data_IF_362433644607
#
_entry.id   IF_362433644607
#
_cell.length_a   1.000
_cell.length_b   1.000
_cell.length_c   1.000
_cell.angle_alpha   90.00
_cell.angle_beta   90.00
_cell.angle_gamma   90.00
#
_symmetry.space_group_name_H-M   'P 1'
#
loop_
_entity.id
_entity.type
_entity.pdbx_description
1 polymer ?
#
# COMPACT_ATOMS: atom_id res chain seq x y z
N UNK A 1 -46.23 29.30 14.07
CA UNK A 1 -45.77 28.90 13.65
C UNK A 1 -44.79 28.95 13.47
N UNK A 2 -43.71 27.48 13.91
CA UNK A 2 -42.91 27.10 14.58
C UNK A 2 -41.71 27.04 13.52
N UNK A 3 -40.47 27.92 12.71
CA UNK A 3 -39.93 27.51 12.02
C UNK A 3 -38.78 26.53 12.68
N UNK A 4 -38.60 25.12 12.07
CA UNK A 4 -37.68 24.05 11.99
C UNK A 4 -36.33 24.75 11.32
N UNK A 5 -35.71 25.35 11.88
CA UNK A 5 -33.80 25.33 11.17
C UNK A 5 -33.72 24.06 10.68
N UNK A 6 -33.53 23.48 9.64
CA UNK A 6 -32.85 22.88 8.96
C UNK A 6 -30.94 22.98 9.23
N UNK A 7 -30.55 22.24 9.89
CA UNK A 7 -29.36 21.79 9.95
C UNK A 7 -28.75 21.42 8.66
N UNK A 8 -27.85 22.56 8.17
CA UNK A 8 -27.45 21.43 6.60
C UNK A 8 -25.92 20.94 7.37
N UNK A 9 -25.91 19.70 7.82
CA UNK A 9 -24.79 19.40 8.06
C UNK A 9 -23.98 19.04 6.74
N UNK A 10 -22.92 19.96 6.82
CA UNK A 10 -21.55 20.30 5.80
C UNK A 10 -20.79 18.85 5.66
N UNK A 11 -21.05 18.26 5.06
CA UNK A 11 -20.17 16.75 5.11
C UNK A 11 -18.81 17.14 4.56
N UNK A 12 -18.18 17.53 5.70
CA UNK A 12 -16.59 17.94 4.40
C UNK A 12 -15.97 16.43 4.10
N UNK A 13 -16.35 16.34 2.76
CA UNK A 13 -15.54 15.46 1.67
C UNK A 13 -13.63 15.43 2.41
N UNK A 14 -13.59 14.20 3.35
CA UNK A 14 -12.30 13.97 3.74
C UNK A 14 -11.58 13.01 2.80
N UNK A 15 -10.71 13.49 2.09
CA UNK A 15 -10.19 12.52 1.21
C UNK A 15 -9.75 11.13 1.69
N UNK A 16 -10.41 9.88 1.47
CA UNK A 16 -9.64 8.62 1.71
C UNK A 16 -8.88 8.82 1.25
N UNK A 17 -7.32 8.65 0.30
CA UNK A 17 -6.54 8.61 0.19
C UNK A 17 -5.89 10.12 0.17
N UNK A 18 -4.70 10.42 0.34
CA UNK A 18 -3.89 11.68 0.77
C UNK A 18 -2.46 11.31 0.09
N UNK A 19 -1.71 12.36 -0.18
CA UNK A 19 -0.15 12.46 -0.40
C UNK A 19 -0.21 12.82 0.45
N UNK A 20 1.22 12.41 1.09
CA UNK A 20 1.86 12.85 2.38
C UNK A 20 3.45 13.35 1.98
N UNK A 21 4.21 14.27 2.57
CA UNK A 21 5.61 14.47 2.45
C UNK A 21 6.64 13.37 2.70
N UNK A 22 6.72 13.17 1.98
CA UNK A 22 8.59 12.07 2.32
C UNK A 22 9.80 13.10 2.49
N UNK A 23 10.46 13.25 3.68
CA UNK A 23 11.18 14.02 3.93
C UNK A 23 12.72 13.82 3.27
N UNK A 24 12.85 12.33 2.91
CA UNK A 24 14.21 12.04 2.01
C UNK A 24 15.25 11.58 3.23
N UNK A 25 15.22 11.41 4.85
CA UNK A 25 16.02 11.57 5.29
C UNK A 25 17.25 10.65 5.14
N UNK A 26 18.19 10.96 5.88
CA UNK A 26 20.04 9.81 5.46
C UNK A 26 19.14 8.18 5.59
N UNK A 27 18.74 8.13 6.70
CA UNK A 27 18.02 6.70 7.39
C UNK A 27 17.12 6.43 5.55
N UNK A 28 16.18 6.93 5.56
CA UNK A 28 15.41 7.24 4.40
C UNK A 28 16.36 6.45 2.69
N UNK A 29 17.02 6.97 2.98
CA UNK A 29 18.13 7.07 1.50
C UNK A 29 19.09 6.09 2.02
N UNK A 30 19.35 5.46 2.96
CA UNK A 30 20.02 4.16 3.39
C UNK A 30 19.07 3.16 3.43
N UNK A 31 17.95 3.39 3.90
CA UNK A 31 16.77 1.84 3.96
C UNK A 31 16.41 1.86 2.53
N UNK A 32 15.93 2.56 1.89
CA UNK A 32 15.34 2.69 0.08
C UNK A 32 17.02 1.90 -0.70
N UNK A 33 18.25 2.42 -0.27
CA UNK A 33 19.21 1.82 -1.02
C UNK A 33 19.49 0.18 -0.60
N UNK A 34 19.24 -0.07 0.69
CA UNK A 34 19.52 -1.48 1.03
C UNK A 34 18.23 -2.26 0.52
N UNK A 35 17.03 -1.82 0.48
CA UNK A 35 15.41 -2.61 -0.40
C UNK A 35 15.94 -2.68 -1.80
N UNK A 36 16.88 -1.96 -2.09
CA UNK A 36 17.38 -2.36 -3.73
C UNK A 36 18.04 -2.81 -4.36
N UNK A 37 18.88 -3.33 -3.25
CA UNK A 37 20.19 -4.26 -2.81
C UNK A 37 20.21 -5.46 -3.02
N UNK A 38 21.24 -6.50 -3.79
CA UNK A 38 20.93 -8.05 -3.23
C UNK A 38 21.51 -8.68 -2.03
N UNK A 39 21.39 -7.70 -1.06
CA UNK A 39 21.44 -7.94 0.23
C UNK A 39 19.59 -8.75 0.77
N UNK A 40 18.87 -7.98 0.31
CA UNK A 40 17.67 -8.44 0.76
C UNK A 40 17.40 -9.74 0.19
N UNK A 41 16.79 -10.12 1.00
CA UNK A 41 15.84 -11.93 0.34
C UNK A 41 14.28 -11.46 0.30
N UNK A 42 14.04 -11.87 -1.07
CA UNK A 42 12.50 -12.46 -1.35
C UNK A 42 11.65 -13.28 -1.80
N UNK A 43 10.28 -12.70 -0.82
CA UNK A 43 9.80 -14.45 -0.60
C UNK A 43 8.47 -14.10 -1.74
N UNK A 44 8.69 -15.10 -2.66
CA UNK A 44 7.23 -15.37 -3.77
C UNK A 44 6.32 -15.71 -3.25
N UNK A 45 5.36 -14.75 -3.47
CA UNK A 45 3.50 -14.99 -3.10
C UNK A 45 2.44 -15.31 -4.09
N UNK A 46 2.01 -16.42 -4.74
CA UNK A 46 0.93 -16.56 -5.51
C UNK A 46 -0.06 -15.99 -5.74
N UNK A 47 0.03 -14.87 -4.74
CA UNK A 47 -1.70 -14.36 -4.54
C UNK A 47 -1.16 -12.95 -4.22
N UNK A 48 -1.72 -12.20 -4.45
CA UNK A 48 -1.82 -10.54 -3.91
C UNK A 48 -2.60 -10.60 -2.48
N UNK A 49 -3.88 -11.25 -1.89
CA UNK A 49 -4.61 -11.33 -1.51
C UNK A 49 -4.99 -12.89 -0.96
N UNK A 50 -4.81 -13.00 0.37
CA UNK A 50 -6.06 -14.39 0.41
C UNK A 50 -7.20 -14.39 0.02
N UNK A 51 -7.65 -15.31 -0.50
CA UNK A 51 -9.34 -15.50 -0.75
C UNK A 51 -9.90 -15.90 -0.04
N UNK A 52 -9.94 -15.26 1.23
CA UNK A 52 -11.07 -15.44 2.44
C UNK A 52 -12.58 -15.54 1.48
N UNK A 53 -13.58 -16.29 2.43
CA UNK A 53 -15.02 -16.46 2.40
C UNK A 53 -15.51 -15.21 1.45
N UNK A 54 -14.64 -13.90 1.03
CA UNK A 54 -15.10 -12.79 0.06
C UNK A 54 -15.33 -13.55 -0.93
N UNK A 55 -16.22 -13.61 -1.68
CA UNK A 55 -16.94 -14.07 -3.14
C UNK A 55 -17.45 -12.56 -3.23
N UNK A 56 -17.06 -11.40 -3.81
CA UNK A 56 -17.93 -10.00 -4.01
C UNK A 56 -19.21 -10.14 -5.21
N UNK A 57 -20.20 -10.02 -5.25
CA UNK A 57 -20.98 -9.89 -6.66
C UNK A 57 -20.47 -9.10 -7.48
N UNK A 58 -19.15 -8.53 -7.35
CA UNK A 58 -18.38 -7.35 -7.93
C UNK A 58 -17.27 -7.80 -8.66
N UNK A 59 -17.26 -9.32 -9.07
CA UNK A 59 -15.68 -9.66 -9.40
C UNK A 59 -16.02 -9.19 -11.06
N UNK A 60 -15.22 -8.82 -11.55
CA UNK A 60 -14.64 -8.18 -12.90
C UNK A 60 -14.00 -9.37 -13.18
N UNK A 61 -14.23 -9.86 -14.53
CA UNK A 61 -13.35 -10.47 -15.33
C UNK A 61 -12.06 -10.38 -15.15
N UNK A 62 -12.16 -9.24 -15.24
CA UNK A 62 -10.60 -8.19 -15.12
C UNK A 62 -9.62 -8.18 -13.70
N UNK A 63 -10.27 -8.66 -12.80
CA UNK A 63 -9.96 -9.04 -11.66
C UNK A 63 -8.33 -10.18 -11.71
N UNK A 64 -7.14 -9.46 -11.55
CA UNK A 64 -6.37 -10.56 -11.31
C UNK A 64 -5.45 -10.91 -10.29
N UNK A 65 -5.53 -12.10 -9.56
CA UNK A 65 -4.77 -12.65 -8.64
C UNK A 65 -3.34 -12.78 -8.72
N UNK A 66 -2.77 -12.26 -9.00
CA UNK A 66 -1.32 -11.86 -9.23
C UNK A 66 0.00 -12.38 -7.95
N UNK A 67 0.80 -13.03 -8.53
CA UNK A 67 2.00 -13.77 -7.70
C UNK A 67 2.89 -11.58 -7.66
N UNK A 68 3.55 -11.59 -6.43
CA UNK A 68 4.05 -10.94 -5.92
C UNK A 68 5.17 -11.28 -5.22
N UNK A 69 6.58 -10.24 -5.67
CA UNK A 69 7.73 -10.68 -4.49
C UNK A 69 7.34 -9.96 -3.28
N UNK A 70 7.70 -10.40 -2.13
CA UNK A 70 7.59 -9.55 -0.56
C UNK A 70 8.85 -9.72 0.42
N UNK A 71 9.02 -8.68 0.77
CA UNK A 71 10.27 -8.72 2.17
C UNK A 71 9.76 -8.16 3.82
N UNK A 72 8.84 -9.02 4.44
CA UNK A 72 8.72 -8.98 5.40
C UNK A 72 9.44 -8.11 6.36
N UNK A 73 9.22 -6.85 7.22
CA UNK A 73 10.40 -6.40 8.43
C UNK A 73 9.48 -6.84 9.59
N UNK A 74 8.11 -6.76 9.35
CA UNK A 74 7.10 -6.60 11.10
C UNK A 74 5.97 -7.48 10.20
N UNK A 75 5.43 -8.26 10.97
CA UNK A 75 4.46 -9.24 10.58
C UNK A 75 3.25 -8.47 11.40
N UNK A 76 2.31 -8.78 10.96
CA UNK A 76 1.44 -7.90 11.80
C UNK A 76 0.54 -9.35 13.21
N UNK A 77 -0.10 -8.93 14.16
CA UNK A 77 -0.54 -10.26 14.81
C UNK A 77 -1.51 -11.20 14.26
N UNK A 78 -1.26 -12.15 15.09
CA UNK A 78 -2.04 -12.92 14.19
C UNK A 78 -2.49 -13.98 15.23
N UNK A 79 -3.63 -15.55 14.89
CA UNK A 79 -4.42 -16.37 16.34
C UNK A 79 -3.08 -16.88 16.87
N UNK A 80 -1.38 -17.21 16.66
CA UNK A 80 -0.24 -17.68 17.56
C UNK A 80 0.35 -16.47 17.89
N UNK A 81 -0.07 -15.15 17.95
CA UNK A 81 1.09 -13.96 18.07
C UNK A 81 -0.08 -12.48 18.18
N UNK A 82 -0.24 -12.44 19.65
CA UNK A 82 -1.03 -11.15 19.98
C UNK A 82 -0.13 -9.78 19.71
N UNK A 83 0.55 -9.74 18.74
CA UNK A 83 1.42 -9.07 18.80
C UNK A 83 2.03 -8.76 17.30
N UNK A 84 3.04 -7.47 16.91
CA UNK A 84 4.07 -7.85 15.85
C UNK A 84 4.79 -8.12 15.85
N UNK A 85 5.23 -8.95 14.88
CA UNK A 85 6.52 -9.71 14.94
C UNK A 85 7.31 -9.12 14.42
N UNK A 86 9.04 -8.74 14.73
CA UNK A 86 9.68 -8.59 13.71
C UNK A 86 10.54 -9.85 13.26
N UNK A 87 11.12 -9.76 12.31
CA UNK A 87 11.55 -10.90 11.47
C UNK A 87 12.91 -11.09 10.46
N UNK A 88 12.94 -9.35 10.07
CA UNK A 88 13.77 -9.10 9.62
C UNK A 88 14.90 -8.71 10.37
N UNK A 89 16.13 -8.89 9.78
CA UNK A 89 17.36 -7.75 11.00
C UNK A 89 17.34 -6.46 10.73
N UNK A 90 16.33 -5.90 9.53
CA UNK A 90 16.14 -4.73 9.12
C UNK A 90 14.82 -3.97 9.43
N UNK A 91 14.67 -4.77 10.82
CA UNK A 91 13.26 -4.15 11.10
C UNK A 91 13.20 -2.83 11.88
N UNK A 92 14.43 -2.82 12.62
CA UNK A 92 14.33 -1.37 13.56
C UNK A 92 14.41 -0.13 12.30
N UNK A 93 15.64 -0.35 11.35
CA UNK A 93 15.32 0.82 10.49
C UNK A 93 14.26 1.13 9.62
N UNK A 94 13.61 0.20 9.50
CA UNK A 94 12.20 -0.01 8.47
C UNK A 94 11.17 0.80 9.43
N UNK A 95 11.05 0.27 10.89
CA UNK A 95 10.46 1.09 11.41
C UNK A 95 10.76 2.84 11.68
N UNK A 96 11.94 2.71 11.99
CA UNK A 96 12.11 4.03 11.87
C UNK A 96 12.06 4.94 10.89
N UNK A 97 12.39 4.52 9.52
CA UNK A 97 11.93 5.50 8.52
C UNK A 97 10.48 5.51 8.19
N UNK A 98 9.44 4.58 8.83
CA UNK A 98 8.27 4.65 8.98
C UNK A 98 7.76 6.05 9.50
N UNK A 99 8.40 5.84 10.99
CA UNK A 99 7.86 6.83 12.17
C UNK A 99 8.46 8.30 11.37
N UNK A 100 9.90 8.30 10.81
CA UNK A 100 10.69 9.94 10.77
C UNK A 100 9.62 9.75 9.50
N UNK A 101 8.31 9.54 8.72
CA UNK A 101 7.88 10.15 7.57
C UNK A 101 6.69 10.62 8.35
N UNK A 102 6.35 9.65 9.16
CA UNK A 102 4.63 9.89 10.00
C UNK A 102 4.66 11.19 10.50
N UNK A 103 5.89 11.13 11.35
CA UNK A 103 6.44 11.99 12.10
C UNK A 103 6.75 13.92 11.64
N UNK A 104 7.08 13.61 10.71
CA UNK A 104 7.18 14.82 9.78
C UNK A 104 5.99 15.81 8.90
N UNK A 105 4.96 14.60 8.80
CA UNK A 105 3.70 14.88 8.40
C UNK A 105 2.71 15.44 9.20
N UNK A 106 3.06 15.41 11.00
CA UNK A 106 2.32 15.75 12.16
C UNK A 106 0.87 14.46 12.60
N UNK A 107 1.83 13.35 11.47
CA UNK A 107 0.72 11.83 11.93
C UNK A 107 1.24 11.21 12.96
N UNK A 108 -0.25 11.13 13.90
CA UNK A 108 0.17 10.26 15.21
C UNK A 108 -0.01 8.68 14.99
N UNK A 109 0.70 8.00 15.47
CA UNK A 109 0.35 6.48 15.19
C UNK A 109 0.61 6.01 16.47
N UNK A 110 -0.38 5.20 17.30
CA UNK A 110 -0.12 4.32 18.25
C UNK A 110 0.37 2.90 18.34
N UNK A 111 0.87 2.48 16.89
CA UNK A 111 1.05 1.29 16.75
C UNK A 111 1.30 1.15 15.12
N UNK A 112 2.05 0.42 14.98
CA UNK A 112 2.87 0.13 13.42
C UNK A 112 1.98 -1.54 13.59
N UNK A 113 1.42 -2.40 12.56
CA UNK A 113 1.04 -3.62 12.75
C UNK A 113 1.95 -4.08 11.67
N UNK A 114 1.90 -3.84 10.43
CA UNK A 114 3.03 -4.35 9.29
C UNK A 114 3.87 -3.52 8.98
N UNK A 115 5.04 -3.92 8.46
CA UNK A 115 5.90 -3.27 7.53
C UNK A 115 6.54 -4.37 6.46
N UNK A 116 6.41 -4.03 5.27
CA UNK A 116 7.00 -4.84 4.27
C UNK A 116 7.22 -4.20 2.77
N UNK A 117 7.95 -4.36 2.24
CA UNK A 117 7.96 -4.05 0.67
C UNK A 117 8.25 -5.02 -0.41
N UNK A 118 7.50 -4.94 -1.24
CA UNK A 118 6.88 -5.48 -2.34
C UNK A 118 7.13 -4.97 -3.27
N UNK A 119 7.48 -6.32 -4.56
CA UNK A 119 7.38 -5.89 -5.94
C UNK A 119 6.57 -6.92 -6.62
N UNK A 120 5.92 -5.42 -6.92
CA UNK A 120 4.27 -6.30 -8.32
C UNK A 120 5.34 -6.53 -9.69
N UNK A 121 4.43 -7.73 -10.04
CA UNK A 121 5.02 -7.80 -11.42
C UNK A 121 4.17 -7.30 -12.35
N UNK A 122 4.40 -7.05 -13.72
CA UNK A 122 3.98 -6.43 -14.37
C UNK A 122 2.96 -8.40 -15.12
N UNK A 123 1.58 -7.99 -15.22
CA UNK A 123 0.73 -8.78 -15.41
C UNK A 123 0.60 -8.41 -16.98
N UNK A 124 0.39 -9.99 -17.95
CA UNK A 124 0.07 -9.82 -19.36
C UNK A 124 -1.82 -9.47 -19.44
N UNK A 125 -2.00 -8.36 -20.08
CA UNK A 125 -3.11 -7.87 -19.90
C UNK A 125 -3.73 -6.52 -18.98
N UNK A 126 -4.80 -5.78 -19.22
CA UNK A 126 -5.45 -4.99 -18.50
C UNK A 126 -5.65 -5.95 -17.51
N UNK A 127 -5.31 -5.40 -16.27
CA UNK A 127 -5.92 -5.97 -15.00
C UNK A 127 -5.93 -4.86 -13.65
N UNK A 128 -6.52 -5.49 -12.67
CA UNK A 128 -5.65 -4.73 -11.53
C UNK A 128 -6.59 -5.91 -10.03
N UNK A 129 -5.40 -5.72 -9.19
CA UNK A 129 -5.28 -6.85 -7.94
C UNK A 129 -6.65 -6.56 -7.57
N UNK A 130 -7.26 -7.72 -6.93
CA UNK A 130 -8.76 -7.97 -6.04
C UNK A 130 -8.53 -6.34 -5.27
N UNK A 131 -9.90 -5.75 -5.24
CA UNK A 131 -9.94 -5.03 -3.85
C UNK A 131 -10.24 -5.87 -3.03
N UNK A 132 -9.04 -5.26 -1.90
CA UNK A 132 -8.92 -5.84 -0.04
C UNK A 132 -8.78 -4.81 0.36
N UNK A 133 -8.67 -5.35 1.51
CA UNK A 133 -8.23 -4.53 2.80
C UNK A 133 -7.32 -5.48 3.25
N UNK A 134 -6.36 -4.72 4.12
CA UNK A 134 -4.72 -5.47 4.56
C UNK A 134 -5.07 -6.41 5.75
N UNK A 135 -6.58 -5.97 6.75
CA UNK A 135 -6.68 -6.45 7.73
C UNK A 135 -7.70 -6.57 8.42
N UNK A 136 -8.50 -7.37 8.75
CA UNK A 136 -10.57 -7.34 9.68
C UNK A 136 -10.59 -6.21 10.47
N UNK A 137 -9.59 -5.08 10.73
CA UNK A 137 -9.67 -4.32 11.37
C UNK A 137 -9.61 -2.79 10.82
N UNK A 138 -9.70 -1.62 11.70
CA UNK A 138 -9.78 -0.36 11.36
C UNK A 138 -8.32 -0.46 11.00
N UNK A 139 -7.93 0.01 10.04
CA UNK A 139 -6.02 0.69 10.46
C UNK A 139 -6.07 1.59 8.66
N UNK A 140 -5.28 2.30 8.69
CA UNK A 140 -4.32 2.89 8.17
C UNK A 140 -3.22 2.51 7.45
N UNK A 141 -3.57 2.79 5.63
CA UNK A 141 -1.94 2.19 5.12
C UNK A 141 -0.79 3.55 5.11
N UNK A 142 0.24 3.32 4.65
CA UNK A 142 1.55 4.02 3.96
C UNK A 142 1.95 3.33 3.48
N UNK A 143 1.70 3.90 1.70
CA UNK A 143 2.93 3.47 0.86
C UNK A 143 3.56 4.35 0.12
N UNK A 144 5.06 3.93 0.54
CA UNK A 144 5.95 4.63 0.22
C UNK A 144 6.16 4.01 -1.57
N UNK A 145 6.84 4.02 -2.61
CA UNK A 145 7.12 4.54 -4.00
C UNK A 145 8.56 4.29 -3.88
N UNK A 146 9.80 3.12 -4.01
CA UNK A 146 10.89 3.64 -3.45
C UNK A 146 11.72 3.87 -5.42
N UNK A 147 10.93 3.42 -6.42
CA UNK A 147 10.82 3.38 -7.73
C UNK A 147 9.64 3.96 -8.47
N UNK A 148 10.39 5.00 -9.37
CA UNK A 148 8.90 5.00 -10.64
C UNK A 148 8.41 3.25 -11.02
N UNK A 149 7.08 3.62 -10.81
CA UNK A 149 6.21 2.52 -11.48
C UNK A 149 6.06 2.77 -12.75
N UNK A 150 6.29 2.15 -14.13
CA UNK A 150 5.94 1.70 -15.24
C UNK A 150 4.88 1.02 -15.28
N UNK A 151 3.89 2.77 -15.03
CA UNK A 151 2.80 2.11 -15.26
C UNK A 151 2.04 1.69 -13.99
N UNK A 152 0.74 1.56 -13.79
CA UNK A 152 0.14 1.14 -12.71
C UNK A 152 -0.21 2.54 -11.89
N UNK A 153 -1.12 2.31 -10.63
CA UNK A 153 -1.85 2.92 -9.84
C UNK A 153 -2.31 2.16 -8.78
N UNK A 154 -2.46 3.02 -7.47
CA UNK A 154 -2.85 2.57 -6.50
C UNK A 154 -4.44 3.25 -6.40
N UNK A 155 -5.31 2.49 -6.04
CA UNK A 155 -6.84 3.30 -6.11
C UNK A 155 -7.29 2.86 -4.58
N UNK A 156 -8.10 3.71 -4.23
CA UNK A 156 -8.91 3.27 -2.87
C UNK A 156 -10.24 4.42 -2.66
N UNK A 157 -11.07 3.32 -2.39
CA UNK A 157 -12.40 3.43 -2.36
C UNK A 157 -13.00 4.53 -3.74
N UNK A 158 -11.82 4.66 -5.05
CA UNK A 158 -12.22 5.24 -6.25
C UNK A 158 -11.76 6.38 -6.56
N UNK A 159 -10.74 6.69 -5.22
CA UNK A 159 -9.70 7.65 -5.86
C UNK A 159 -8.52 7.20 -6.17
N UNK A 160 -7.63 7.51 -7.20
CA UNK A 160 -6.65 7.23 -7.99
C UNK A 160 -5.27 7.56 -7.73
N UNK A 161 -4.41 7.26 -7.35
CA UNK A 161 -2.93 8.23 -7.58
C UNK A 161 -1.64 6.84 -8.32
N UNK A 162 -1.19 7.60 -8.80
CA UNK A 162 -0.13 7.19 -9.80
C UNK A 162 0.79 7.72 -8.96
N UNK A 163 2.19 6.79 -8.22
CA UNK A 163 2.77 7.27 -7.52
C UNK A 163 4.46 7.52 -8.92
N UNK A 164 5.31 8.20 -7.67
CA UNK A 164 6.51 8.49 -8.69
C UNK A 164 7.29 8.38 -7.25
N UNK A 165 8.69 7.62 -7.73
CA UNK A 165 9.76 7.55 -7.07
C UNK A 165 9.84 8.77 -5.71
N UNK A 166 9.67 8.06 -4.80
CA UNK A 166 9.82 8.71 -3.33
C UNK A 166 8.73 9.29 -2.88
N UNK A 167 7.50 9.36 -4.00
CA UNK A 167 5.97 9.51 -2.85
C UNK A 167 5.36 8.64 -2.15
N UNK A 168 4.95 9.19 -1.05
CA UNK A 168 4.10 8.49 0.15
C UNK A 168 2.88 9.39 -0.16
N UNK A 169 1.83 8.30 0.04
CA UNK A 169 0.57 8.14 0.40
C UNK A 169 0.21 7.50 1.61
N UNK A 170 -1.17 8.43 2.03
CA UNK A 170 -1.84 7.29 3.34
C UNK A 170 -3.21 7.13 2.79
N UNK A 171 -3.78 6.27 3.10
CA UNK A 171 -5.21 5.79 2.99
C UNK A 171 -5.80 5.15 4.35
N UNK A 172 -7.14 4.89 4.00
CA UNK A 172 -8.10 3.69 4.79
C UNK A 172 -9.52 3.40 3.95
N UNK A 173 -9.61 2.58 4.08
CA UNK A 173 -10.48 1.57 3.33
C UNK A 173 -10.02 0.32 2.05
N UNK A 174 -11.10 0.01 1.76
CA UNK A 174 -10.76 -0.94 0.45
C UNK A 174 -9.83 -0.16 -0.74
N UNK A 175 -9.13 -1.18 -1.21
CA UNK A 175 -8.27 -0.85 -1.92
C UNK A 175 -7.41 -1.82 -2.97
N UNK A 176 -6.58 -1.42 -4.31
CA UNK A 176 -6.35 -2.14 -5.53
C UNK A 176 -5.51 -1.44 -5.88
N UNK A 177 -4.68 -2.43 -6.55
CA UNK A 177 -3.44 -1.30 -7.64
C UNK A 177 -3.54 -1.68 -9.14
N UNK A 178 -3.58 -1.33 -9.79
CA UNK A 178 -3.56 -0.95 -11.53
C UNK A 178 -2.20 -1.48 -11.74
N UNK A 179 -2.02 -2.57 -12.17
CA UNK A 179 -0.46 -3.30 -13.32
C UNK A 179 -1.47 -2.73 -14.38
N UNK A 180 -0.15 -1.85 -15.41
CA UNK A 180 -0.98 -1.56 -16.71
C UNK A 180 0.59 -2.57 -17.32
N UNK A 181 -0.33 -2.76 -18.37
CA UNK A 181 0.48 -3.64 -19.23
C UNK A 181 1.80 -2.72 -19.57
N UNK A 182 2.82 -4.10 -19.98
CA UNK A 182 3.51 -3.50 -21.15
C UNK A 182 3.01 -4.14 -22.72
N UNK A 183 2.74 -2.53 -23.13
CA UNK A 183 2.30 -3.02 -24.77
C UNK A 183 4.00 -3.16 -25.51
N UNK A 184 3.85 -4.45 -25.91
CA UNK A 184 4.72 -5.09 -26.95
C UNK A 184 4.71 -4.15 -27.85
N UNK A 185 4.34 -2.91 -27.79
CA UNK A 185 4.74 -2.18 -29.42
C UNK A 185 5.70 -1.47 -29.34
N UNK A 186 6.80 -1.95 -28.42
CA UNK A 186 8.47 -1.23 -28.81
C UNK A 186 9.56 -2.16 -29.17
N UNK A 187 8.92 -3.12 -30.51
CA UNK A 187 9.79 -4.47 -30.58
C UNK A 187 9.74 -4.21 -32.12
N UNK A 188 9.02 -3.25 -32.77
CA UNK A 188 8.92 -2.94 -34.76
C UNK A 188 10.24 -1.22 -34.45
N UNK A 189 11.46 -1.22 -34.33
CA UNK A 189 11.64 -0.33 -35.19
C UNK A 189 13.40 -0.57 -34.63
#
# INVERSE_FOLDING_TARGET
MRHQKKNVELYLFVPMLKKIYNPKSAEYLDFKKYCMSEEITWTYSQRHCEMGDYNPPDWDEDCCNFGFYCHPFLLPPNERFLYSVPISNKTIEAHDVVRGILEFNNIKVDRIYRIAVNISMPIDGEGHSLPHTDHPFDHKNLIVYLTNPEGGSTVCEGEEFTGKEDDAIIFEGKHYNYCLLYTSDAADE
#
